data_IF_906234175811
#
_entry.id   IF_906234175811
#
_cell.length_a   1.000
_cell.length_b   1.000
_cell.length_c   1.000
_cell.angle_alpha   90.00
_cell.angle_beta   90.00
_cell.angle_gamma   90.00
#
_symmetry.space_group_name_H-M   'P 1'
#
loop_
_entity.id
_entity.type
_entity.pdbx_description
1 polymer ?
#
# COMPACT_ATOMS: atom_id res chain seq x y z
N UNK A 1 8.02 18.23 9.07
CA UNK A 1 9.56 18.74 9.13
C UNK A 1 9.89 18.72 7.38
N UNK A 2 10.04 19.20 6.52
CA UNK A 2 10.48 19.19 5.30
C UNK A 2 11.92 18.61 5.64
N UNK A 3 12.37 17.66 4.72
CA UNK A 3 13.29 17.18 4.70
C UNK A 3 13.89 17.26 3.16
N UNK A 4 13.53 17.15 2.53
CA UNK A 4 14.06 17.59 0.62
C UNK A 4 13.19 19.03 0.37
N UNK A 5 14.28 19.29 0.16
CA UNK A 5 15.09 20.15 0.57
C UNK A 5 15.50 20.21 1.66
N UNK A 6 16.47 19.66 2.44
CA UNK A 6 16.64 20.25 4.26
C UNK A 6 16.61 21.58 4.30
N UNK A 7 15.75 22.30 4.87
CA UNK A 7 16.14 23.83 5.18
C UNK A 7 16.28 24.73 6.93
N UNK A 8 16.85 23.38 7.14
CA UNK A 8 17.65 23.77 8.84
C UNK A 8 16.84 23.75 9.64
N UNK A 9 15.80 22.39 9.41
CA UNK A 9 14.39 22.88 10.38
C UNK A 9 14.78 21.81 11.72
N UNK A 10 15.15 20.79 11.37
CA UNK A 10 15.87 19.93 11.83
C UNK A 10 17.08 20.34 12.84
N UNK A 11 18.12 20.97 12.52
CA UNK A 11 19.12 21.88 13.45
C UNK A 11 18.73 22.67 14.27
N UNK A 12 17.48 23.39 13.87
CA UNK A 12 16.74 24.33 14.34
C UNK A 12 16.18 23.65 15.98
N UNK A 13 15.56 22.68 15.62
CA UNK A 13 14.66 21.78 16.64
C UNK A 13 15.43 21.46 17.66
N UNK A 14 16.52 20.45 17.32
CA UNK A 14 17.90 20.49 18.00
C UNK A 14 18.46 21.27 18.90
N UNK A 15 18.86 22.48 18.28
CA UNK A 15 19.14 24.22 18.98
C UNK A 15 17.91 24.24 19.87
N UNK A 16 16.89 24.04 19.90
CA UNK A 16 15.77 24.56 20.70
C UNK A 16 15.71 23.81 21.63
N UNK A 17 16.11 22.28 21.68
CA UNK A 17 15.78 21.53 23.09
C UNK A 17 17.27 21.32 23.78
N UNK A 18 17.91 22.22 23.07
CA UNK A 18 19.55 22.14 24.15
C UNK A 18 18.77 23.03 25.53
N UNK A 19 17.85 23.80 25.10
CA UNK A 19 17.38 24.95 26.04
C UNK A 19 16.07 24.23 27.46
N UNK A 20 15.58 22.42 26.93
CA UNK A 20 14.96 21.99 27.78
C UNK A 20 13.74 21.36 26.94
N UNK A 21 13.14 20.13 26.74
CA UNK A 21 12.61 19.23 26.25
C UNK A 21 11.38 18.63 26.99
N UNK A 22 11.23 19.07 28.50
CA UNK A 22 9.95 18.71 29.28
C UNK A 22 8.63 18.68 28.53
N UNK A 23 8.21 19.47 27.27
CA UNK A 23 6.91 19.52 27.04
C UNK A 23 6.54 19.33 25.64
N UNK A 24 7.10 18.27 25.43
CA UNK A 24 7.08 17.07 24.45
C UNK A 24 8.08 15.74 24.78
N UNK A 25 7.17 14.50 24.25
CA UNK A 25 6.75 13.18 24.90
C UNK A 25 7.88 12.46 23.82
N UNK A 26 7.54 12.59 22.47
CA UNK A 26 8.24 12.09 21.04
C UNK A 26 8.47 13.29 20.03
N UNK A 27 9.29 12.45 18.80
CA UNK A 27 9.52 13.24 17.77
C UNK A 27 8.93 12.49 16.60
N UNK A 28 7.74 12.79 16.23
CA UNK A 28 6.61 12.57 14.90
C UNK A 28 8.03 12.57 13.86
N UNK A 29 8.63 11.66 13.00
CA UNK A 29 8.33 12.05 11.13
C UNK A 29 8.70 10.91 10.08
N UNK A 30 8.32 10.93 9.30
CA UNK A 30 7.98 10.11 8.08
C UNK A 30 8.23 11.10 6.58
N UNK A 31 8.72 9.93 5.48
CA UNK A 31 8.34 10.76 4.52
C UNK A 31 7.70 9.67 3.81
N UNK A 32 6.88 10.01 2.53
CA UNK A 32 6.27 9.20 1.50
C UNK A 32 7.54 8.39 0.71
N UNK A 33 8.47 8.64 0.77
CA UNK A 33 9.83 8.09 0.32
C UNK A 33 10.48 7.66 0.79
N UNK A 34 12.13 7.79 0.79
CA UNK A 34 13.15 7.61 1.91
C UNK A 34 12.58 8.52 3.09
N UNK A 35 12.76 7.61 4.49
CA UNK A 35 13.00 8.65 5.43
C UNK A 35 13.89 9.90 5.63
N UNK A 36 13.51 10.79 6.99
CA UNK A 36 14.32 11.49 6.80
C UNK A 36 15.61 11.51 7.36
N UNK A 37 16.67 11.80 6.93
CA UNK A 37 18.01 11.50 7.38
C UNK A 37 18.50 12.16 8.06
N UNK A 38 18.20 13.10 8.43
CA UNK A 38 18.94 13.92 10.11
C UNK A 38 18.55 13.16 11.28
N UNK A 39 17.28 12.68 11.94
CA UNK A 39 17.10 11.30 12.79
C UNK A 39 18.11 10.17 12.84
N UNK A 40 18.44 9.66 11.32
CA UNK A 40 19.07 8.28 10.81
C UNK A 40 21.28 9.09 11.04
N UNK A 41 21.20 10.67 10.86
CA UNK A 41 22.64 10.54 11.01
C UNK A 41 23.35 11.27 11.68
N UNK A 42 21.79 12.34 12.49
CA UNK A 42 22.76 13.09 13.68
C UNK A 42 22.32 13.06 14.86
N UNK A 43 20.89 11.92 14.88
CA UNK A 43 19.98 11.36 16.04
C UNK A 43 19.27 12.19 16.34
N UNK A 44 18.31 12.19 16.96
CA UNK A 44 17.06 12.21 16.93
C UNK A 44 16.95 13.83 18.02
N UNK A 45 16.11 14.95 17.71
CA UNK A 45 16.07 15.92 18.17
C UNK A 45 15.71 15.84 20.37
N UNK A 46 16.84 15.88 20.80
CA UNK A 46 16.00 15.98 22.28
C UNK A 46 16.56 14.53 22.96
N UNK A 47 17.13 13.68 22.08
CA UNK A 47 17.15 12.03 22.94
C UNK A 47 16.03 11.59 23.22
N UNK A 48 15.07 12.01 22.14
CA UNK A 48 13.15 11.60 22.52
C UNK A 48 12.92 10.53 21.81
N UNK A 49 12.17 9.83 22.33
CA UNK A 49 11.31 8.26 21.21
C UNK A 49 11.03 9.39 19.92
N UNK A 50 11.86 8.38 18.79
CA UNK A 50 11.09 8.70 17.53
C UNK A 50 9.89 7.97 17.13
N UNK A 51 8.71 8.18 16.46
CA UNK A 51 7.85 7.58 16.08
C UNK A 51 7.16 7.77 14.83
N UNK A 52 6.74 6.91 13.95
CA UNK A 52 6.55 7.06 12.53
C UNK A 52 5.35 7.22 11.89
N UNK A 53 5.06 7.51 10.68
CA UNK A 53 3.62 7.41 10.19
C UNK A 53 3.70 6.99 8.82
N UNK A 54 3.60 5.52 8.50
CA UNK A 54 4.28 5.39 7.09
C UNK A 54 2.97 5.08 6.64
N UNK A 55 3.01 5.60 5.61
CA UNK A 55 1.95 6.08 4.09
C UNK A 55 1.72 4.53 3.54
N UNK A 56 0.60 3.61 3.87
CA UNK A 56 0.43 2.52 3.30
C UNK A 56 -0.31 2.09 2.02
N UNK A 57 -1.21 3.09 1.48
CA UNK A 57 -2.60 3.73 0.78
C UNK A 57 -2.00 4.34 -0.24
N UNK A 58 -1.67 5.28 -0.55
CA UNK A 58 -1.44 6.24 -1.90
C UNK A 58 -0.58 6.16 -2.61
N UNK A 59 0.52 5.25 -2.58
CA UNK A 59 1.80 4.75 -3.20
C UNK A 59 1.80 4.01 -4.17
N UNK A 60 1.99 5.30 -5.44
CA UNK A 60 1.80 4.39 -6.66
C UNK A 60 0.37 4.55 -7.64
N UNK A 61 -0.70 4.97 -6.97
CA UNK A 61 -2.09 5.14 -7.24
C UNK A 61 -2.89 6.31 -7.14
N UNK A 62 -3.59 6.77 -8.49
CA UNK A 62 -4.72 6.99 -8.23
C UNK A 62 -5.78 7.06 -9.03
N UNK A 63 -7.01 6.71 -9.05
CA UNK A 63 -7.58 7.11 -7.17
C UNK A 63 -6.99 6.14 -6.68
N UNK A 64 -7.01 6.38 -5.02
CA UNK A 64 -6.61 5.67 -4.04
C UNK A 64 -7.28 4.01 -3.82
N UNK A 65 -6.99 3.01 -4.20
CA UNK A 65 -7.25 2.25 -4.20
C UNK A 65 -8.19 1.63 -5.37
N UNK A 66 -8.23 2.33 -6.64
CA UNK A 66 -9.22 2.38 -7.58
C UNK A 66 -8.80 1.60 -8.76
N UNK A 67 -7.73 0.38 -8.33
CA UNK A 67 -7.52 -0.49 -8.73
C UNK A 67 -7.49 -2.35 -8.25
N UNK A 68 -7.94 -1.96 -7.08
CA UNK A 68 -8.19 -3.04 -6.20
C UNK A 68 -7.02 -2.65 -5.28
N UNK A 69 -6.41 -4.14 -4.70
CA UNK A 69 -5.91 -4.42 -3.49
C UNK A 69 -4.30 -3.68 -4.25
N UNK A 70 -3.75 -3.05 -2.88
CA UNK A 70 -2.25 -2.51 -3.59
C UNK A 70 -1.10 -3.05 -2.42
N UNK A 71 -0.76 -4.38 -2.37
CA UNK A 71 0.18 -5.18 -1.27
C UNK A 71 1.75 -4.76 -1.84
N UNK A 72 2.25 -4.22 -1.02
CA UNK A 72 3.62 -3.24 -1.44
C UNK A 72 4.96 -3.85 -0.07
N UNK A 73 4.74 -5.24 -0.12
CA UNK A 73 5.72 -5.76 1.00
C UNK A 73 7.00 -5.25 0.63
N UNK A 74 8.09 -5.65 -0.82
CA UNK A 74 8.84 -5.41 -0.67
C UNK A 74 9.88 -3.62 -0.09
N UNK A 75 8.47 -2.67 -0.96
CA UNK A 75 8.51 -1.42 -0.56
C UNK A 75 8.83 -1.33 1.04
N UNK A 76 7.71 -1.94 1.84
CA UNK A 76 7.60 -1.40 3.06
C UNK A 76 9.01 -2.01 3.71
N UNK A 77 9.34 -3.78 3.43
CA UNK A 77 10.72 -4.05 3.85
C UNK A 77 11.96 -2.95 3.36
N UNK A 78 11.56 -2.23 2.59
CA UNK A 78 13.29 -1.54 1.93
C UNK A 78 12.88 -0.58 2.66
N UNK A 79 11.96 -0.04 3.11
CA UNK A 79 11.72 1.09 4.19
C UNK A 79 12.02 1.11 5.34
N UNK A 80 11.45 -0.26 6.39
CA UNK A 80 11.48 0.00 7.13
C UNK A 80 12.82 -0.76 7.93
N UNK A 81 13.86 -1.21 6.75
CA UNK A 81 15.19 -1.65 6.49
C UNK A 81 16.14 0.09 7.15
N UNK A 82 15.35 1.06 7.07
CA UNK A 82 15.92 2.54 6.86
C UNK A 82 15.57 2.97 7.95
N UNK A 83 14.76 2.34 9.10
CA UNK A 83 14.31 3.06 10.31
C UNK A 83 14.24 2.02 11.65
N UNK A 84 14.49 0.86 11.47
CA UNK A 84 13.74 -0.30 12.62
C UNK A 84 14.86 -0.17 13.30
N UNK A 85 16.14 0.58 13.39
CA UNK A 85 16.96 0.71 14.57
C UNK A 85 16.76 1.58 15.30
N UNK A 86 15.97 3.31 14.98
CA UNK A 86 15.96 3.99 15.98
C UNK A 86 14.26 4.21 15.93
N UNK A 87 13.37 3.93 15.32
CA UNK A 87 11.99 4.02 15.64
C UNK A 87 11.52 3.02 16.41
N UNK A 88 10.87 3.44 17.96
CA UNK A 88 9.99 3.27 19.05
C UNK A 88 8.79 2.83 18.76
N UNK A 89 8.23 2.76 17.57
CA UNK A 89 6.77 2.63 17.12
C UNK A 89 6.07 3.65 16.12
N UNK A 90 4.92 3.39 15.66
CA UNK A 90 4.17 4.56 15.00
C UNK A 90 2.98 3.97 14.54
N UNK A 91 2.05 4.91 13.65
CA UNK A 91 0.89 4.41 13.35
C UNK A 91 0.90 4.98 11.87
N UNK A 92 0.78 3.79 10.82
CA UNK A 92 -0.09 3.99 10.17
C UNK A 92 -0.94 4.23 9.37
N UNK A 93 -0.85 5.43 8.40
CA UNK A 93 -2.15 6.41 7.40
C UNK A 93 -2.56 5.32 6.25
N UNK A 94 -3.86 5.05 6.49
CA UNK A 94 -4.58 4.19 5.51
C UNK A 94 -5.71 5.00 5.11
N UNK A 95 -5.80 4.90 3.72
CA UNK A 95 -7.39 5.08 3.48
C UNK A 95 -8.48 4.24 3.41
N UNK A 96 -8.33 3.06 3.11
CA UNK A 96 -9.08 1.81 2.73
C UNK A 96 -8.80 0.67 2.96
N UNK A 97 -9.68 -0.34 2.52
CA UNK A 97 -9.46 -1.91 3.48
C UNK A 97 -8.36 -2.56 1.78
N UNK A 98 -8.22 -1.87 1.09
CA UNK A 98 -7.21 -2.36 -0.32
C UNK A 98 -5.54 -2.41 0.04
N UNK A 99 -5.23 -2.50 0.86
CA UNK A 99 -4.16 -1.99 1.77
C UNK A 99 -3.67 -2.63 2.86
N UNK A 100 -4.86 -3.71 3.54
CA UNK A 100 -4.93 -4.60 4.67
C UNK A 100 -3.83 -5.64 4.59
N UNK A 101 -3.50 -6.21 3.27
CA UNK A 101 -1.77 -7.00 3.44
C UNK A 101 -0.67 -5.73 4.27
N UNK A 102 -0.89 -4.70 3.63
CA UNK A 102 0.53 -3.49 4.37
C UNK A 102 -0.19 -3.32 5.89
N UNK A 103 -1.54 -3.40 6.22
CA UNK A 103 -1.68 -3.00 7.72
C UNK A 103 -0.86 -4.22 8.49
N UNK A 104 -1.12 -5.36 8.30
CA UNK A 104 -0.52 -6.17 8.98
C UNK A 104 0.84 -6.44 8.47
N UNK A 105 1.54 -5.88 7.59
CA UNK A 105 2.90 -5.92 7.40
C UNK A 105 3.27 -5.15 8.67
N UNK A 106 2.41 -3.53 8.69
CA UNK A 106 3.42 -2.71 9.20
C UNK A 106 3.50 -2.92 11.20
N UNK A 107 1.81 -3.68 11.22
CA UNK A 107 1.66 -4.16 12.53
C UNK A 107 2.99 -4.88 12.89
N UNK A 108 3.25 -5.40 12.37
CA UNK A 108 4.09 -6.87 12.78
C UNK A 108 5.84 -6.06 12.46
N UNK A 109 5.94 -5.19 11.85
CA UNK A 109 7.24 -3.97 12.10
C UNK A 109 7.46 -3.93 13.97
N UNK A 110 6.32 -3.17 14.01
CA UNK A 110 6.22 -2.48 15.47
C UNK A 110 6.13 -4.19 16.42
N UNK A 111 5.84 -4.76 15.87
CA UNK A 111 5.60 -5.97 17.13
C UNK A 111 6.93 -7.25 17.17
N UNK A 112 7.27 -6.83 16.11
CA UNK A 112 8.72 -7.95 15.80
C UNK A 112 9.89 -7.39 14.82
N UNK A 113 10.74 -6.38 15.09
CA UNK A 113 10.97 -5.82 14.43
C UNK A 113 12.06 -6.32 13.26
N UNK A 114 12.65 -7.26 13.56
CA UNK A 114 13.45 -8.25 13.20
C UNK A 114 12.52 -9.15 11.97
N UNK A 115 11.65 -9.48 11.93
CA UNK A 115 10.69 -10.31 11.32
C UNK A 115 10.36 -9.43 9.84
N UNK A 116 10.42 -10.41 8.95
CA UNK A 116 10.40 -9.51 7.31
C UNK A 116 8.77 -9.35 6.90
N UNK A 117 8.88 -8.46 6.28
CA UNK A 117 7.57 -8.46 4.98
C UNK A 117 6.63 -9.92 5.15
N UNK A 118 8.05 -10.31 4.16
CA UNK A 118 8.15 -11.80 3.61
C UNK A 118 7.49 -12.73 4.34
N UNK A 119 7.91 -13.40 5.55
CA UNK A 119 7.66 -13.74 6.60
C UNK A 119 5.97 -13.56 6.96
N UNK A 120 5.64 -12.45 7.11
CA UNK A 120 4.83 -11.88 7.76
C UNK A 120 3.65 -12.03 6.28
N UNK A 121 3.57 -12.14 5.43
CA UNK A 121 2.87 -12.07 4.16
C UNK A 121 2.40 -13.26 4.11
N UNK A 122 3.30 -14.22 4.46
CA UNK A 122 3.26 -15.97 4.42
C UNK A 122 1.95 -16.28 5.41
N UNK A 123 2.59 -15.59 6.80
CA UNK A 123 1.39 -16.23 7.82
C UNK A 123 0.10 -15.52 7.59
N UNK A 124 0.16 -14.10 6.39
CA UNK A 124 -1.20 -13.60 6.53
C UNK A 124 -1.82 -14.43 5.59
N UNK A 125 -1.18 -14.90 4.62
CA UNK A 125 -1.67 -15.38 3.02
C UNK A 125 -2.42 -16.91 3.88
N UNK A 126 -1.79 -17.42 4.80
CA UNK A 126 -1.76 -18.83 5.62
C UNK A 126 -3.22 -18.82 6.45
N UNK A 127 -3.43 -17.43 7.15
CA UNK A 127 -4.57 -17.04 8.28
C UNK A 127 -5.56 -16.91 7.33
N UNK A 128 -5.79 -16.03 5.96
CA UNK A 128 -6.46 -15.46 5.00
C UNK A 128 -7.44 -16.56 4.19
N UNK A 129 -6.24 -16.97 3.68
CA UNK A 129 -6.38 -17.76 2.37
C UNK A 129 -6.18 -19.53 2.38
N UNK A 130 -5.39 -19.59 3.17
CA UNK A 130 -5.23 -21.40 3.93
C UNK A 130 -3.78 -21.54 2.99
N UNK A 131 -3.17 -22.42 4.24
CA UNK A 131 -1.76 -23.01 3.70
C UNK A 131 -2.00 -23.42 2.61
N UNK A 132 -2.52 -24.18 1.71
CA UNK A 132 -2.35 -24.28 -0.04
C UNK A 132 -2.16 -23.56 -1.10
N UNK A 133 -2.48 -22.06 -0.83
CA UNK A 133 -2.27 -20.84 -1.26
C UNK A 133 -0.98 -20.18 -0.92
N UNK A 134 -0.36 -20.04 -0.56
CA UNK A 134 0.87 -19.97 0.28
C UNK A 134 2.20 -18.68 -0.78
N UNK A 135 2.87 -20.04 -1.60
CA UNK A 135 3.69 -19.62 -2.35
C UNK A 135 3.21 -18.63 -3.80
N UNK A 136 2.06 -19.50 -4.50
CA UNK A 136 1.12 -19.05 -5.09
C UNK A 136 0.95 -17.79 -5.00
N UNK A 137 0.11 -17.32 -4.27
CA UNK A 137 -0.56 -16.22 -3.62
C UNK A 137 0.76 -14.71 -3.52
N UNK A 138 2.01 -15.52 -2.74
CA UNK A 138 2.89 -14.84 -2.42
C UNK A 138 4.02 -14.30 -3.46
N UNK A 139 3.57 -15.48 -4.97
CA UNK A 139 4.22 -14.84 -6.47
C UNK A 139 3.02 -13.86 -7.09
N UNK A 140 1.86 -13.91 -7.23
CA UNK A 140 1.13 -13.32 -7.20
C UNK A 140 1.22 -11.51 -6.49
N UNK A 141 1.47 -11.70 -5.28
CA UNK A 141 1.36 -10.18 -5.04
C UNK A 141 3.09 -9.92 -5.31
N UNK A 142 3.71 -10.34 -5.49
CA UNK A 142 5.21 -9.81 -6.15
C UNK A 142 5.04 -9.76 -7.28
N UNK A 143 4.33 -10.11 -8.26
CA UNK A 143 3.86 -9.59 -9.27
C UNK A 143 3.28 -8.56 -9.40
N UNK A 144 2.19 -8.10 -8.69
CA UNK A 144 1.71 -7.01 -8.40
C UNK A 144 2.50 -5.85 -8.03
N UNK A 145 3.03 -6.00 -6.99
CA UNK A 145 3.85 -4.94 -6.69
C UNK A 145 4.90 -4.56 -7.79
N UNK A 146 5.21 -5.57 -8.28
CA UNK A 146 6.50 -5.41 -9.25
C UNK A 146 5.63 -4.67 -10.31
N UNK A 147 4.73 -4.69 -11.03
CA UNK A 147 3.88 -4.29 -11.81
C UNK A 147 3.43 -2.56 -11.75
N UNK A 148 2.97 -2.73 -10.04
CA UNK A 148 2.76 -1.21 -9.90
C UNK A 148 4.00 -0.22 -9.66
N UNK A 149 5.25 -0.48 -8.94
CA UNK A 149 6.34 -0.50 -9.31
C UNK A 149 6.81 0.55 -9.83
N UNK A 150 7.06 -0.38 -11.26
CA UNK A 150 7.56 -0.05 -12.47
C UNK A 150 6.59 0.63 -13.03
N UNK A 151 5.63 1.07 -13.27
CA UNK A 151 4.24 1.81 -13.47
C UNK A 151 4.20 3.19 -12.67
N UNK A 152 4.96 3.09 -11.35
CA UNK A 152 4.89 4.53 -10.67
C UNK A 152 6.18 4.99 -10.93
N UNK A 153 7.05 4.89 -10.99
CA UNK A 153 8.78 4.74 -11.55
C UNK A 153 8.65 5.23 -13.17
N UNK A 154 7.49 5.04 -14.02
CA UNK A 154 7.72 5.38 -15.50
C UNK A 154 8.56 4.62 -16.41
N UNK A 155 8.94 3.32 -15.92
CA UNK A 155 9.74 1.74 -16.03
C UNK A 155 8.60 1.52 -16.83
N UNK A 156 9.15 0.82 -17.78
CA UNK A 156 8.07 -0.47 -18.48
C UNK A 156 7.71 -1.27 -17.75
N UNK A 157 6.16 -1.82 -17.71
CA UNK A 157 5.77 -2.95 -16.92
C UNK A 157 5.83 -4.21 -18.00
N UNK A 158 6.44 -5.28 -17.30
CA UNK A 158 6.44 -6.51 -17.94
C UNK A 158 5.26 -7.40 -18.07
N UNK A 159 4.45 -7.29 -19.46
CA UNK A 159 3.93 -8.12 -19.50
C UNK A 159 3.40 -9.19 -19.51
N UNK A 160 4.36 -10.12 -19.75
CA UNK A 160 4.39 -11.79 -19.47
C UNK A 160 4.43 -11.81 -18.30
N UNK A 161 4.74 -10.83 -16.52
CA UNK A 161 4.19 -11.25 -15.87
C UNK A 161 3.39 -11.29 -15.48
N UNK A 162 2.64 -9.66 -15.76
CA UNK A 162 1.11 -9.49 -15.49
C UNK A 162 -0.29 -10.57 -16.01
N UNK A 163 0.67 -11.69 -17.42
CA UNK A 163 -0.29 -12.66 -17.37
C UNK A 163 -0.27 -13.80 -16.76
N UNK A 164 1.07 -13.43 -16.22
CA UNK A 164 1.03 -15.10 -14.87
C UNK A 164 0.28 -14.46 -13.97
N UNK A 165 0.62 -12.94 -13.49
CA UNK A 165 -0.70 -12.05 -12.25
C UNK A 165 -2.08 -13.32 -12.52
N UNK A 166 -2.27 -13.14 -13.51
CA UNK A 166 -3.85 -13.32 -14.12
C UNK A 166 -4.02 -14.32 -14.17
N UNK A 167 -3.10 -15.39 -14.48
CA UNK A 167 -3.09 -16.40 -14.64
C UNK A 167 -3.25 -17.59 -13.11
N UNK A 168 -2.22 -16.91 -12.39
CA UNK A 168 -2.02 -16.99 -10.63
C UNK A 168 -3.10 -16.88 -10.13
N UNK A 169 -3.62 -15.90 -10.08
CA UNK A 169 -5.35 -15.68 -9.68
C UNK A 169 -6.18 -16.56 -9.88
N UNK A 170 -6.48 -17.46 -11.07
CA UNK A 170 -7.08 -17.95 -11.21
C UNK A 170 -7.22 -19.44 -10.39
N UNK A 171 -5.39 -19.65 -10.72
CA UNK A 171 -5.34 -21.18 -10.68
C UNK A 171 -5.54 -21.32 -9.00
N UNK A 172 -5.23 -20.40 -8.02
CA UNK A 172 -5.00 -20.26 -7.22
C UNK A 172 -6.12 -20.34 -5.98
N UNK A 173 -7.13 -19.53 -6.88
CA UNK A 173 -8.83 -19.80 -6.37
C UNK A 173 -9.22 -20.88 -6.07
N UNK A 174 -8.77 -21.72 -6.89
CA UNK A 174 -9.25 -23.57 -7.05
C UNK A 174 -8.82 -24.29 -6.10
N UNK A 175 -7.62 -23.94 -5.44
CA UNK A 175 -6.94 -24.37 -4.42
C UNK A 175 -7.27 -23.82 -3.42
N UNK A 176 -8.00 -22.85 -2.89
CA UNK A 176 -8.65 -22.00 -1.86
C UNK A 176 -9.96 -22.69 -0.87
N UNK A 177 -9.72 -22.55 0.25
CA UNK A 177 -11.03 -23.06 1.17
C UNK A 177 -11.97 -22.44 0.84
N UNK A 178 -13.46 -22.73 0.72
CA UNK A 178 -14.60 -22.67 0.47
C UNK A 178 -14.74 -21.04 1.08
N UNK A 179 -14.45 -20.92 2.54
CA UNK A 179 -14.68 -19.65 3.02
C UNK A 179 -13.14 -18.67 2.57
N UNK A 180 -12.15 -18.78 2.05
CA UNK A 180 -11.53 -18.10 1.90
C UNK A 180 -11.52 -17.32 0.30
N UNK A 181 -12.27 -18.37 -0.88
CA UNK A 181 -12.61 -18.11 -1.68
C UNK A 181 -14.38 -17.28 -1.86
N UNK A 182 -15.22 -17.00 -0.74
CA UNK A 182 -15.82 -15.84 -0.65
C UNK A 182 -15.25 -14.56 0.54
N UNK A 183 -14.11 -14.53 0.27
CA UNK A 183 -13.57 -13.27 1.05
C UNK A 183 -13.39 -12.14 0.50
N UNK A 184 -13.97 -10.92 1.01
CA UNK A 184 -13.49 -9.27 0.08
C UNK A 184 -12.16 -9.01 0.04
N UNK A 185 -10.66 -9.39 0.88
CA UNK A 185 -10.09 -9.53 0.84
C UNK A 185 -8.97 -10.41 -0.68
N UNK A 186 -9.57 -11.81 -0.82
CA UNK A 186 -9.53 -12.38 -2.06
C UNK A 186 -9.47 -11.71 -3.42
N UNK A 187 -11.17 -11.58 -3.08
CA UNK A 187 -11.94 -10.65 -4.14
C UNK A 187 -11.35 -9.74 -4.82
N UNK A 188 -10.72 -8.15 -3.84
CA UNK A 188 -10.29 -7.21 -4.64
C UNK A 188 -8.59 -7.45 -4.70
N UNK A 189 -7.94 -8.80 -4.83
CA UNK A 189 -7.18 -8.93 -5.41
C UNK A 189 -6.90 -10.06 -6.86
N UNK A 190 -7.94 -10.72 -7.02
CA UNK A 190 -7.72 -11.21 -8.12
C UNK A 190 -8.74 -10.14 -8.92
N UNK A 191 -9.70 -9.22 -8.71
CA UNK A 191 -9.98 -7.86 -9.22
C UNK A 191 -8.66 -6.98 -9.76
N UNK A 192 -7.76 -6.70 -8.56
CA UNK A 192 -6.77 -6.15 -9.63
C UNK A 192 -5.86 -7.03 -10.41
N UNK A 193 -5.83 -7.99 -10.22
CA UNK A 193 -4.94 -8.66 -11.47
C UNK A 193 -5.47 -8.59 -12.83
N UNK A 194 -7.00 -8.94 -12.83
CA UNK A 194 -7.89 -8.65 -13.58
C UNK A 194 -7.58 -7.25 -14.49
N UNK A 195 -7.75 -5.61 -13.81
CA UNK A 195 -7.27 -4.50 -13.98
C UNK A 195 -5.58 -4.31 -14.69
N UNK A 196 -4.96 -5.08 -13.56
CA UNK A 196 -3.45 -4.60 -14.21
C UNK A 196 -3.50 -5.38 -15.34
N UNK A 197 -4.09 -6.53 -15.76
CA UNK A 197 -3.98 -7.14 -17.46
C UNK A 197 -4.70 -6.88 -18.26
N UNK A 198 -5.62 -6.12 -18.06
CA UNK A 198 -6.33 -5.37 -19.03
C UNK A 198 -5.66 -3.92 -19.13
N UNK A 199 -5.02 -2.90 -18.23
CA UNK A 199 -4.55 -1.94 -17.81
C UNK A 199 -2.69 -2.42 -18.87
N UNK A 200 -2.00 -3.43 -18.84
CA UNK A 200 -1.17 -3.52 -19.53
C UNK A 200 -0.66 -4.27 -20.63
N UNK A 201 -1.53 -4.94 -20.86
CA UNK A 201 -1.81 -6.32 -21.82
C UNK A 201 -2.62 -6.41 -22.42
N UNK A 202 -3.91 -5.68 -22.30
CA UNK A 202 -5.19 -6.06 -22.63
C UNK A 202 -5.99 -4.78 -23.43
N UNK A 203 -7.09 -4.65 -23.66
CA UNK A 203 -8.18 -3.33 -24.35
C UNK A 203 -7.71 -2.06 -23.87
N UNK A 204 -7.02 -2.22 -22.61
CA UNK A 204 -7.58 -1.29 -21.18
C UNK A 204 -8.60 -1.44 -20.35
N UNK A 205 -8.73 0.03 -19.45
CA UNK A 205 -9.89 -0.21 -18.28
C UNK A 205 -11.54 -0.06 -18.62
N UNK A 206 -11.43 0.15 -20.18
CA UNK A 206 -12.44 0.27 -21.08
C UNK A 206 -13.06 -0.64 -21.08
N UNK A 207 -12.31 -1.87 -21.57
CA UNK A 207 -12.67 -3.29 -21.70
C UNK A 207 -14.29 -3.73 -20.89
N UNK A 208 -14.98 -4.39 -21.47
CA UNK A 208 -16.16 -5.09 -20.86
C UNK A 208 -15.72 -5.71 -19.39
N UNK A 209 -14.67 -6.38 -19.36
CA UNK A 209 -14.23 -7.47 -18.35
C UNK A 209 -13.58 -6.22 -16.91
N UNK A 210 -12.78 -5.00 -17.49
CA UNK A 210 -12.16 -3.87 -16.85
C UNK A 210 -13.24 -3.23 -16.06
N UNK A 211 -14.50 -3.25 -16.81
CA UNK A 211 -15.50 -1.95 -16.37
C UNK A 211 -16.13 -2.92 -15.23
N UNK A 212 -16.68 -4.43 -15.65
CA UNK A 212 -17.48 -4.98 -14.59
C UNK A 212 -16.50 -5.18 -13.11
N UNK A 213 -14.98 -5.37 -13.49
CA UNK A 213 -14.21 -5.33 -12.65
C UNK A 213 -14.58 -4.29 -11.74
N UNK A 214 -13.75 -2.72 -11.91
CA UNK A 214 -14.16 -1.60 -11.34
C UNK A 214 -15.75 -1.80 -10.87
N UNK A 215 -17.11 -1.86 -11.39
CA UNK A 215 -17.83 -1.66 -10.75
C UNK A 215 -18.16 -2.87 -9.55
N UNK A 216 -17.57 -3.84 -9.70
CA UNK A 216 -17.37 -4.61 -8.22
C UNK A 216 -16.72 -4.24 -7.32
N UNK A 217 -15.49 -3.22 -7.37
CA UNK A 217 -14.73 -2.68 -6.45
C UNK A 217 -15.60 -1.58 -5.46
N UNK A 218 -16.09 -0.75 -6.87
CA UNK A 218 -16.89 0.15 -6.23
C UNK A 218 -18.37 -0.48 -5.01
N UNK A 219 -19.09 -1.56 -5.48
CA UNK A 219 -19.95 -1.86 -4.86
C UNK A 219 -19.35 -2.73 -3.29
N UNK A 220 -17.59 -3.26 -3.18
CA UNK A 220 -16.85 -4.07 -2.03
C UNK A 220 -16.45 -2.38 -1.05
N UNK A 221 -16.04 -1.50 -1.99
CA UNK A 221 -15.86 -0.28 -1.13
C UNK A 221 -17.39 0.86 -0.52
N UNK A 222 -17.91 0.60 -0.72
CA UNK A 222 -19.12 1.32 -0.59
C UNK A 222 -18.76 2.69 -1.23
N UNK A 223 -18.50 2.55 -2.12
CA UNK A 223 -18.35 4.07 -3.16
C UNK A 223 -19.17 4.28 -4.09
N UNK A 224 -20.39 3.96 -3.86
CA UNK A 224 -21.16 4.09 -5.30
C UNK A 224 -21.33 5.86 -5.27
N UNK A 225 -22.27 5.58 -6.57
CA UNK A 225 -21.72 7.38 -7.75
C UNK A 225 -22.73 8.22 -7.44
N UNK A 226 -24.13 7.56 -6.52
CA UNK A 226 -25.02 8.74 -5.87
C UNK A 226 -24.54 8.30 -4.43
N UNK A 227 -24.08 9.33 -4.25
CA UNK A 227 -23.98 9.71 -2.71
C UNK A 227 -23.54 10.97 -2.35
N UNK A 228 -23.93 11.65 -1.35
CA UNK A 228 -23.63 12.79 -0.69
C UNK A 228 -22.41 13.21 0.08
N UNK A 229 -21.37 12.66 -0.35
CA UNK A 229 -19.97 12.28 0.42
C UNK A 229 -19.09 12.68 -0.99
N UNK A 230 -18.83 13.92 -0.38
CA UNK A 230 -17.72 14.42 -1.54
C UNK A 230 -16.12 13.86 -1.72
N UNK A 231 -16.13 13.12 -0.81
CA UNK A 231 -14.57 12.27 -1.01
C UNK A 231 -15.07 11.00 -1.80
N UNK A 232 -15.65 10.30 -1.84
CA UNK A 232 -15.83 9.04 -2.72
C UNK A 232 -14.80 9.03 -3.81
N UNK A 233 -14.86 10.08 -4.71
CA UNK A 233 -14.30 10.22 -5.65
C UNK A 233 -12.52 9.73 -5.69
N UNK A 234 -12.54 9.90 -4.27
CA UNK A 234 -10.46 10.05 -4.35
C UNK A 234 -10.44 8.79 -4.13
N UNK A 235 -11.36 7.71 -3.54
CA UNK A 235 -11.48 6.56 -3.80
C UNK A 235 -11.89 5.55 -4.21
N UNK A 236 -13.05 6.58 -5.38
CA UNK A 236 -13.42 5.57 -6.29
C UNK A 236 -12.57 5.29 -7.26
N UNK A 237 -13.06 3.62 -8.03
CA UNK A 237 -12.51 2.84 -9.08
C UNK A 237 -12.93 3.99 -10.31
N UNK A 238 -12.08 4.44 -11.17
CA UNK A 238 -12.00 5.04 -12.76
C UNK A 238 -13.36 4.21 -13.84
N UNK A 239 -14.06 4.05 -13.18
CA UNK A 239 -15.00 3.95 -14.27
C UNK A 239 -15.17 4.91 -14.98
N UNK A 240 -15.46 4.57 -16.24
CA UNK A 240 -15.77 5.46 -17.65
C UNK A 240 -16.99 6.55 -16.94
N UNK A 241 -17.79 5.71 -16.98
CA UNK A 241 -19.45 6.67 -16.45
C UNK A 241 -19.32 7.45 -15.24
N UNK A 242 -18.25 6.63 -14.54
CA UNK A 242 -18.00 7.37 -13.45
C UNK A 242 -17.46 8.45 -12.87
N UNK A 243 -16.92 9.05 -14.02
CA UNK A 243 -15.87 9.68 -14.17
C UNK A 243 -16.89 11.48 -14.07
N UNK A 244 -17.99 11.32 -14.11
CA UNK A 244 -18.79 12.61 -14.23
C UNK A 244 -19.24 12.88 -12.97
N UNK A 245 -18.97 14.26 -12.46
CA UNK A 245 -20.16 15.35 -12.71
C UNK A 245 -19.75 17.23 -12.62
N UNK A 246 -18.29 16.88 -12.65
CA UNK A 246 -17.98 18.08 -13.42
C UNK A 246 -15.54 17.53 -13.42
N UNK A 247 -15.96 16.41 -13.44
CA UNK A 247 -14.02 16.14 -13.79
C UNK A 247 -13.41 16.32 -14.76
N UNK A 248 -12.47 17.51 -15.28
CA UNK A 248 -11.63 16.73 -16.38
C UNK A 248 -10.43 16.18 -15.76
N UNK A 249 -10.19 15.45 -16.69
CA UNK A 249 -8.22 15.11 -16.90
C UNK A 249 -7.82 15.86 -16.61
#
# INVERSE_FOLDING_TARGET
MFDTPPEGEWEGLTKAMEGGNDWVDYILADAHEDFPRYPLDVGVPGNLPLVNFPEISMWGNWPWGGVGANPLPARFQRLWNQVKHVVSGGFPYSEGIYEDMNKTIIAQFYWTPERSARDTLKEYIAYEFGDGAIEETVALVDALEMAATRSYTKQPVDVGLVRTARELADNVHEKMPAWARTSWRWEILCLRAILDYERFAGEGLTAPEAERALERLMEIYHCEMETDDPYHHRVRPPLARAVSRRGNL
#
